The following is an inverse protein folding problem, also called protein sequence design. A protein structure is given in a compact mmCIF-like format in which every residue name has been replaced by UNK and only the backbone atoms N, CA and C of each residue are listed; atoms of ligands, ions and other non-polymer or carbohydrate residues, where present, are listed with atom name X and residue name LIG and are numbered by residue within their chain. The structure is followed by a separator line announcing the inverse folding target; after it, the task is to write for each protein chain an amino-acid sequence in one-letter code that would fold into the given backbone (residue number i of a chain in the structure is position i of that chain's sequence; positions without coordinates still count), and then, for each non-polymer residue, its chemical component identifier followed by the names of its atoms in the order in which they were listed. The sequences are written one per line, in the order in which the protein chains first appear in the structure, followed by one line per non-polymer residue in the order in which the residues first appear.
data_IF_080168105658
#
_entry.id   IF_080168105658
#
_cell.length_a   1.000
_cell.length_b   1.000
_cell.length_c   1.000
_cell.angle_alpha   90.00
_cell.angle_beta   90.00
_cell.angle_gamma   90.00
#
_symmetry.space_group_name_H-M   'P 1'
#
loop_
_entity.id
_entity.type
_entity.pdbx_description
1 polymer ?
#
# COMPACT_ATOMS: atom_id res chain seq x y z
N UNK A 1 -5.27 6.01 9.17
CA UNK A 1 -6.08 5.35 8.51
C UNK A 1 -6.20 3.57 8.60
N UNK A 2 -7.54 3.15 8.44
CA UNK A 2 -7.04 1.71 8.32
C UNK A 2 -8.25 1.16 7.45
N UNK A 3 -7.41 0.47 6.15
CA UNK A 3 -8.60 0.19 5.29
C UNK A 3 -8.19 -1.75 5.50
N UNK A 4 -9.01 -2.09 5.33
CA UNK A 4 -9.45 -3.63 4.72
C UNK A 4 -10.03 -3.48 3.76
N UNK A 5 -9.13 -4.28 2.64
CA UNK A 5 -9.90 -4.75 1.00
C UNK A 5 -9.31 -5.96 0.58
N UNK A 6 -10.17 -6.17 -0.08
CA UNK A 6 -10.39 -7.55 -1.19
C UNK A 6 -9.42 -6.55 -2.69
N UNK A 7 -8.39 -7.00 -2.65
CA UNK A 7 -7.15 -7.02 -4.01
C UNK A 7 -7.91 -7.43 -4.87
N UNK A 8 -8.50 -6.10 -5.71
CA UNK A 8 -9.10 -6.57 -7.29
C UNK A 8 -8.24 -6.41 -7.99
N UNK A 9 -7.38 -7.68 -8.26
CA UNK A 9 -6.36 -7.54 -9.33
C UNK A 9 -6.99 -8.04 -10.73
N UNK A 10 -7.07 -7.71 -11.76
CA UNK A 10 -7.65 -8.28 -13.05
C UNK A 10 -6.93 -9.29 -13.46
N UNK A 11 -5.45 -9.29 -13.34
CA UNK A 11 -4.22 -10.22 -13.89
C UNK A 11 -4.02 -11.49 -12.46
N UNK A 12 -4.55 -11.20 -11.60
CA UNK A 12 -4.40 -12.41 -10.68
C UNK A 12 -4.95 -13.45 -10.27
N UNK A 13 -4.47 -14.54 -10.58
CA UNK A 13 -4.86 -15.99 -10.39
C UNK A 13 -5.46 -16.40 -9.31
N UNK A 14 -4.64 -15.68 -8.31
CA UNK A 14 -4.67 -15.92 -6.58
C UNK A 14 -5.84 -14.94 -5.74
N UNK A 15 -5.61 -13.69 -6.51
CA UNK A 15 -6.20 -12.83 -6.10
C UNK A 15 -7.37 -11.80 -6.68
N UNK A 16 -7.40 -12.31 -8.08
CA UNK A 16 -8.41 -11.64 -9.00
C UNK A 16 -9.93 -11.84 -8.82
N UNK A 17 -10.38 -11.36 -7.96
CA UNK A 17 -12.09 -11.35 -7.41
C UNK A 17 -12.91 -11.25 -9.48
N UNK A 18 -12.76 -10.37 -9.72
CA UNK A 18 -13.21 -10.06 -11.16
C UNK A 18 -12.57 -11.21 -12.67
N UNK A 19 -11.41 -11.04 -12.29
CA UNK A 19 -10.66 -12.57 -13.50
C UNK A 19 -11.49 -14.28 -12.65
N UNK A 20 -11.80 -14.25 -11.40
CA UNK A 20 -12.26 -15.18 -10.63
C UNK A 20 -13.80 -15.50 -11.53
N UNK A 21 -14.52 -14.57 -11.35
CA UNK A 21 -16.06 -14.60 -11.80
C UNK A 21 -16.27 -14.10 -13.25
N UNK A 22 -15.07 -14.14 -14.28
CA UNK A 22 -15.25 -13.92 -15.74
C UNK A 22 -14.88 -15.17 -16.04
N UNK A 23 -14.52 -16.37 -15.15
CA UNK A 23 -13.94 -17.84 -15.68
C UNK A 23 -14.73 -18.81 -14.89
N UNK A 24 -15.48 -18.16 -13.97
CA UNK A 24 -16.84 -19.21 -13.78
C UNK A 24 -18.11 -19.81 -15.09
N UNK A 25 -18.64 -20.62 -15.65
CA UNK A 25 -19.44 -20.32 -16.02
C UNK A 25 -21.05 -20.47 -14.98
N UNK A 26 -21.69 -19.87 -15.58
CA UNK A 26 -23.08 -19.61 -14.87
C UNK A 26 -23.55 -20.79 -14.35
N UNK A 27 -23.90 -22.11 -14.65
CA UNK A 27 -23.88 -23.49 -14.08
C UNK A 27 -22.96 -24.12 -12.78
N UNK A 28 -21.97 -23.38 -13.00
CA UNK A 28 -21.08 -23.69 -11.60
C UNK A 28 -21.61 -22.76 -10.33
N UNK A 29 -22.17 -23.29 -9.22
CA UNK A 29 -22.05 -22.44 -8.00
C UNK A 29 -20.69 -22.27 -7.36
N UNK A 30 -20.41 -20.69 -7.25
CA UNK A 30 -19.32 -20.62 -6.72
C UNK A 30 -19.60 -20.05 -5.31
N UNK A 31 -21.04 -20.52 -4.57
CA UNK A 31 -21.25 -20.25 -2.97
C UNK A 31 -20.75 -21.36 -2.42
N UNK A 32 -20.28 -22.56 -2.94
CA UNK A 32 -19.86 -23.97 -2.87
C UNK A 32 -18.35 -23.52 -3.24
N UNK A 33 -17.76 -22.75 -1.95
CA UNK A 33 -16.38 -22.96 -2.44
C UNK A 33 -14.94 -23.71 -1.62
N UNK A 34 -15.54 -23.93 -0.35
CA UNK A 34 -15.00 -24.79 0.50
C UNK A 34 -15.28 -26.67 0.51
N UNK A 35 -14.53 -27.12 0.37
CA UNK A 35 -15.34 -28.76 0.91
C UNK A 35 -14.07 -29.83 0.97
N UNK A 36 -14.31 -31.20 1.35
CA UNK A 36 -13.50 -32.41 1.32
C UNK A 36 -13.20 -32.80 -0.08
N UNK A 37 -11.63 -33.45 0.13
CA UNK A 37 -10.93 -33.56 -0.68
C UNK A 37 -10.56 -35.04 -0.06
N UNK A 38 -10.21 -36.29 -0.97
CA UNK A 38 -10.19 -37.66 -0.64
C UNK A 38 -8.87 -37.92 -1.68
N UNK A 39 -8.24 -38.52 -0.92
CA UNK A 39 -6.75 -38.95 -1.98
C UNK A 39 -6.99 -40.40 -2.12
N UNK A 40 -6.50 -40.95 -3.08
CA UNK A 40 -6.56 -41.98 -3.45
C UNK A 40 -6.17 -43.16 -2.86
N UNK A 41 -5.90 -43.09 -1.30
CA UNK A 41 -6.64 -43.83 -0.41
C UNK A 41 -7.62 -43.80 0.62
N UNK A 42 -8.31 -42.63 0.17
CA UNK A 42 -9.70 -42.25 0.66
C UNK A 42 -9.71 -41.58 1.99
N UNK A 43 -8.21 -41.33 2.37
CA UNK A 43 -8.27 -40.24 3.41
C UNK A 43 -8.40 -38.54 3.14
N UNK A 44 -9.71 -38.16 4.30
CA UNK A 44 -9.97 -36.90 3.65
C UNK A 44 -9.07 -35.82 4.04
N UNK A 45 -9.37 -34.71 3.35
CA UNK A 45 -8.20 -33.82 3.83
C UNK A 45 -9.73 -32.49 3.64
N UNK A 46 -10.33 -32.03 4.42
CA UNK A 46 -11.27 -31.32 4.88
C UNK A 46 -10.87 -29.27 4.47
N UNK A 47 -11.93 -28.62 4.52
CA UNK A 47 -11.83 -27.23 4.21
C UNK A 47 -10.58 -26.84 2.99
N UNK A 48 -10.58 -27.71 1.82
CA UNK A 48 -10.31 -27.34 0.83
C UNK A 48 -11.10 -26.23 -0.32
N UNK A 49 -10.33 -25.94 -0.85
CA UNK A 49 -10.93 -24.69 -1.57
C UNK A 49 -10.99 -25.09 -3.32
N UNK A 50 -12.11 -25.16 -3.50
CA UNK A 50 -13.06 -25.56 -4.93
C UNK A 50 -13.35 -24.26 -5.38
N UNK A 51 -12.92 -24.69 -6.92
CA UNK A 51 -12.95 -23.73 -7.80
C UNK A 51 -13.35 -24.68 -9.14
N UNK A 52 -13.75 -23.85 -10.28
CA UNK A 52 -14.56 -24.39 -11.44
C UNK A 52 -13.63 -25.33 -11.93
N UNK A 53 -11.89 -25.19 -12.30
CA UNK A 53 -11.19 -25.98 -12.80
C UNK A 53 -10.40 -27.19 -11.77
N UNK A 54 -10.54 -27.06 -10.78
CA UNK A 54 -10.26 -28.08 -9.78
C UNK A 54 -11.02 -28.04 -8.30
N UNK A 55 -12.29 -28.98 -9.23
CA UNK A 55 -13.51 -29.22 -8.44
C UNK A 55 -12.91 -30.72 -7.39
N UNK A 56 -14.15 -30.73 -6.87
CA UNK A 56 -13.96 -31.84 -5.76
C UNK A 56 -13.02 -33.48 -6.08
N UNK A 57 -13.01 -34.55 -6.06
CA UNK A 57 -12.40 -35.40 -6.85
C UNK A 57 -11.27 -35.25 -7.55
N UNK A 58 -10.36 -34.13 -7.80
CA UNK A 58 -9.57 -33.73 -8.19
C UNK A 58 -8.45 -33.44 -6.98
N UNK A 59 -7.01 -33.96 -7.50
CA UNK A 59 -6.35 -33.70 -5.75
C UNK A 59 -5.56 -32.57 -6.05
N UNK A 60 -5.22 -32.24 -7.32
CA UNK A 60 -4.85 -31.45 -7.92
C UNK A 60 -4.71 -29.80 -7.03
N UNK A 61 -4.43 -28.69 -7.11
CA UNK A 61 -4.46 -27.54 -6.73
C UNK A 61 -4.90 -26.55 -7.61
N UNK A 62 -6.09 -25.70 -7.25
CA UNK A 62 -6.72 -24.95 -8.45
C UNK A 62 -6.01 -24.05 -8.98
N UNK A 63 -5.97 -23.83 -10.17
CA UNK A 63 -5.41 -23.09 -11.09
C UNK A 63 -5.36 -21.77 -10.82
N UNK A 64 -6.78 -21.08 -10.23
CA UNK A 64 -7.19 -19.90 -9.86
C UNK A 64 -8.33 -20.13 -8.83
N UNK A 65 -8.42 -19.05 -7.98
CA UNK A 65 -9.48 -18.82 -7.10
C UNK A 65 -10.63 -18.71 -7.27
N UNK A 66 -11.76 -19.46 -6.20
CA UNK A 66 -13.05 -18.93 -6.28
C UNK A 66 -13.34 -17.73 -5.93
N UNK A 67 -14.12 -16.78 -6.11
CA UNK A 67 -14.53 -15.48 -6.08
C UNK A 67 -14.34 -15.19 -4.41
N UNK A 68 -15.51 -16.15 -4.05
CA UNK A 68 -15.53 -16.15 -2.66
C UNK A 68 -14.93 -16.97 -1.99
N UNK A 69 -13.38 -17.71 -2.04
CA UNK A 69 -12.65 -17.99 -1.51
C UNK A 69 -11.71 -16.57 -1.14
N UNK A 70 -11.34 -16.07 -2.21
CA UNK A 70 -10.33 -14.25 -2.19
C UNK A 70 -11.57 -13.88 -1.30
N UNK A 71 -12.64 -13.26 -1.22
CA UNK A 71 -13.16 -12.34 -0.43
C UNK A 71 -13.17 -13.32 0.83
N UNK A 72 -13.37 -14.07 1.64
CA UNK A 72 -13.48 -14.54 2.64
C UNK A 72 -12.27 -15.35 3.02
N UNK A 73 -11.92 -15.90 2.38
CA UNK A 73 -10.40 -16.33 3.35
C UNK A 73 -9.26 -15.79 3.04
N UNK A 74 -8.79 -14.86 2.28
CA UNK A 74 -7.23 -14.12 1.63
C UNK A 74 -7.75 -12.91 2.58
N UNK A 75 -7.13 -12.17 3.32
CA UNK A 75 -7.14 -10.79 4.21
C UNK A 75 -5.81 -10.02 3.40
N UNK A 76 -6.22 -8.88 3.23
CA UNK A 76 -5.39 -7.51 3.14
C UNK A 76 -5.94 -6.47 3.70
N UNK A 77 -4.53 -6.16 4.26
CA UNK A 77 -4.87 -5.10 5.29
C UNK A 77 -4.14 -4.43 5.44
N UNK A 78 -4.41 -3.36 5.65
CA UNK A 78 -3.31 -1.83 5.21
C UNK A 78 -3.88 -0.78 6.46
N UNK A 79 -2.68 -0.28 6.99
CA UNK A 79 -2.20 0.38 8.11
C UNK A 79 -1.81 1.97 7.97
N UNK A 80 -2.08 3.01 7.86
CA UNK A 80 -1.70 3.90 7.72
C UNK A 80 -1.52 4.99 8.29
N UNK A 81 -0.19 5.54 9.31
CA UNK A 81 -0.14 6.14 10.02
C UNK A 81 0.52 7.66 9.08
N UNK A 82 -0.04 8.48 9.83
CA UNK A 82 0.64 9.89 8.75
C UNK A 82 0.25 11.35 9.76
N UNK A 83 2.24 12.16 9.75
CA UNK A 83 1.95 13.00 10.34
C UNK A 83 2.61 14.45 9.37
N UNK A 84 1.75 15.18 8.94
CA UNK A 84 2.56 16.65 8.58
C UNK A 84 1.94 17.55 9.11
N UNK A 85 2.60 18.84 8.53
CA UNK A 85 2.90 19.76 9.31
C UNK A 85 3.84 21.23 8.49
N UNK A 86 3.60 22.23 8.39
CA UNK A 86 4.61 23.20 8.61
C UNK A 86 4.42 24.72 9.04
N UNK A 87 5.40 25.10 9.30
CA UNK A 87 5.80 26.78 10.13
C UNK A 87 6.44 27.48 9.09
N UNK A 88 6.28 28.67 9.58
CA UNK A 88 6.58 30.23 9.08
C UNK A 88 6.68 30.82 9.95
N UNK A 89 8.29 31.72 9.82
CA UNK A 89 8.50 32.67 10.30
C UNK A 89 9.01 33.83 9.98
N UNK A 90 8.46 34.82 9.76
CA UNK A 90 8.23 36.00 9.34
C UNK A 90 9.12 36.71 9.96
N UNK A 91 10.68 37.57 10.18
CA UNK A 91 11.32 37.90 11.15
C UNK A 91 11.88 39.58 10.47
N UNK A 92 10.67 40.57 11.03
CA UNK A 92 11.66 42.03 10.24
C UNK A 92 13.06 42.23 11.34
N UNK A 93 14.11 42.54 10.68
CA UNK A 93 15.06 42.69 11.49
C UNK A 93 15.03 44.21 11.45
N UNK A 94 15.22 44.74 10.54
CA UNK A 94 15.26 46.27 10.46
C UNK A 94 13.87 46.70 8.99
N UNK A 95 14.15 48.04 8.81
CA UNK A 95 13.31 48.15 7.75
C UNK A 95 13.67 48.13 6.40
N UNK A 96 14.94 47.80 6.30
CA UNK A 96 15.14 47.12 4.84
C UNK A 96 16.06 45.71 5.35
N UNK A 97 15.53 45.12 6.05
CA UNK A 97 16.09 43.55 5.82
C UNK A 97 15.05 42.95 6.67
N UNK A 98 14.29 41.66 6.00
CA UNK A 98 13.25 40.94 6.45
C UNK A 98 14.09 38.99 6.22
N UNK A 99 13.54 38.33 7.24
CA UNK A 99 13.94 36.91 7.01
C UNK A 99 12.74 36.78 7.27
N UNK A 100 12.79 35.30 6.06
CA UNK A 100 11.41 34.63 6.09
C UNK A 100 12.22 32.90 6.62
N UNK A 101 11.71 32.13 7.06
CA UNK A 101 12.01 30.59 7.85
C UNK A 101 10.88 29.63 7.74
N UNK A 102 10.99 28.89 6.76
CA UNK A 102 9.79 27.63 6.65
C UNK A 102 10.76 26.38 7.12
N UNK A 103 9.91 25.90 7.76
CA UNK A 103 10.30 24.25 8.51
C UNK A 103 8.98 23.44 8.25
N UNK A 104 9.03 22.05 6.99
CA UNK A 104 8.36 21.45 6.76
C UNK A 104 8.08 19.87 7.05
N UNK A 105 7.55 18.95 7.89
CA UNK A 105 7.79 17.79 8.13
C UNK A 105 6.62 17.04 7.56
N UNK A 106 6.49 15.41 6.86
CA UNK A 106 5.41 14.85 6.18
C UNK A 106 6.74 13.19 6.73
N UNK A 107 5.53 12.91 7.77
CA UNK A 107 6.13 11.52 7.75
C UNK A 107 5.00 10.47 7.76
N UNK A 108 4.50 9.18 7.16
CA UNK A 108 4.19 8.39 6.82
C UNK A 108 5.02 7.06 7.24
N UNK A 109 3.89 6.28 7.92
CA UNK A 109 4.19 4.65 7.83
C UNK A 109 3.28 3.94 7.13
N UNK A 110 3.36 2.99 6.54
CA UNK A 110 2.48 2.00 5.64
C UNK A 110 2.73 0.52 5.90
N UNK A 111 2.11 0.27 6.58
CA UNK A 111 1.82 -1.15 6.98
C UNK A 111 1.05 -2.34 6.67
N UNK A 112 1.45 -3.04 5.58
CA UNK A 112 0.24 -3.89 4.67
C UNK A 112 0.92 -5.35 5.14
N UNK A 113 -0.66 -5.92 5.55
CA UNK A 113 -0.11 -7.25 5.57
C UNK A 113 -1.40 -8.56 4.47
N UNK A 114 -0.95 -9.48 4.13
CA UNK A 114 -1.21 -9.83 3.05
C UNK A 114 -1.11 -11.69 3.16
N UNK A 115 -2.18 -11.96 3.40
CA UNK A 115 -2.53 -13.34 3.81
C UNK A 115 -3.32 -14.50 3.01
N UNK A 116 -2.62 -15.39 2.29
CA UNK A 116 -3.06 -16.52 1.44
C UNK A 116 -3.40 -17.91 2.27
N UNK A 117 -4.35 -18.43 2.45
CA UNK A 117 -4.75 -19.65 3.06
C UNK A 117 -3.67 -21.15 2.55
N UNK A 118 -3.53 -22.01 2.86
CA UNK A 118 -3.38 -23.51 2.68
C UNK A 118 -3.92 -23.68 1.18
N UNK A 119 -3.91 -24.19 0.32
CA UNK A 119 -4.57 -24.62 -0.38
C UNK A 119 -5.35 -23.16 -1.39
N UNK A 120 -4.74 -21.91 -1.45
CA UNK A 120 -5.31 -20.97 -2.48
C UNK A 120 -4.55 -21.75 -4.14
N UNK A 121 -5.06 -20.83 -4.99
CA UNK A 121 -4.82 -21.13 -6.34
C UNK A 121 -3.61 -20.51 -6.53
N UNK A 122 -2.90 -21.10 -7.83
CA UNK A 122 -1.29 -20.57 -8.14
C UNK A 122 -0.35 -21.35 -7.35
N UNK A 123 0.62 -19.36 -6.85
CA UNK A 123 1.78 -19.80 -6.28
C UNK A 123 1.37 -19.60 -4.80
N UNK A 124 0.28 -19.76 -4.52
CA UNK A 124 -0.16 -19.55 -3.04
C UNK A 124 -0.66 -21.08 -2.50
N UNK A 125 -0.44 -22.21 -3.16
CA UNK A 125 -0.74 -23.58 -2.58
C UNK A 125 -0.43 -24.01 -1.17
N UNK A 126 0.63 -23.57 -0.89
CA UNK A 126 1.33 -24.24 0.48
C UNK A 126 0.74 -22.76 1.50
N UNK A 127 0.30 -21.68 1.18
CA UNK A 127 0.20 -20.92 2.10
C UNK A 127 0.94 -19.99 1.55
N UNK A 128 0.79 -18.44 2.03
CA UNK A 128 1.44 -17.09 1.97
C UNK A 128 1.11 -16.11 3.00
N UNK A 129 2.24 -15.80 3.57
CA UNK A 129 2.40 -14.67 4.35
C UNK A 129 2.92 -13.55 3.79
N UNK A 130 2.51 -12.17 4.14
CA UNK A 130 3.91 -10.98 3.34
C UNK A 130 3.57 -9.87 4.09
N UNK A 131 4.00 -9.29 4.59
CA UNK A 131 4.07 -8.53 5.35
C UNK A 131 5.20 -7.35 4.49
N UNK A 132 4.46 -6.03 4.40
CA UNK A 132 5.58 -4.62 3.81
C UNK A 132 5.32 -3.38 4.65
N UNK A 133 6.11 -2.79 5.07
CA UNK A 133 6.32 -1.96 6.37
C UNK A 133 7.18 -0.62 5.29
N UNK A 134 6.40 0.59 5.31
CA UNK A 134 6.88 1.35 4.14
C UNK A 134 6.96 2.95 5.31
N UNK A 135 8.47 3.20 5.53
CA UNK A 135 8.59 4.30 6.47
C UNK A 135 8.69 5.64 5.61
N UNK A 136 8.36 6.50 5.09
CA UNK A 136 8.81 7.80 4.89
C UNK A 136 8.93 9.07 5.38
N UNK A 137 9.71 9.72 5.23
CA UNK A 137 10.10 10.79 6.30
C UNK A 137 10.69 11.88 5.32
N UNK A 138 10.15 12.99 5.19
CA UNK A 138 10.17 13.96 4.47
C UNK A 138 10.41 14.86 5.41
N UNK A 139 11.94 16.06 5.13
CA UNK A 139 11.93 17.09 5.81
C UNK A 139 12.21 18.36 4.59
N UNK A 140 11.40 19.06 4.84
CA UNK A 140 11.98 20.39 4.19
C UNK A 140 12.06 21.96 4.87
N UNK A 141 13.54 22.28 4.52
CA UNK A 141 14.04 23.83 5.29
C UNK A 141 13.87 24.63 4.16
N UNK A 142 13.44 25.80 4.76
CA UNK A 142 14.29 27.17 3.71
C UNK A 142 14.36 28.41 4.67
N UNK A 143 15.05 28.89 3.89
CA UNK A 143 15.48 30.35 4.31
C UNK A 143 15.96 31.43 3.63
N UNK A 144 15.06 32.70 3.37
CA UNK A 144 15.01 33.67 2.69
C UNK A 144 15.64 35.05 3.40
N UNK A 145 16.38 35.90 2.93
CA UNK A 145 16.41 37.25 3.10
C UNK A 145 16.13 37.91 2.26
N UNK A 146 15.29 38.75 2.59
CA UNK A 146 14.54 40.46 1.53
C UNK A 146 15.29 41.41 2.11
N UNK A 147 16.19 41.86 1.34
CA UNK A 147 17.08 43.41 1.62
C UNK A 147 16.49 44.45 0.36
N UNK A 148 15.52 45.36 1.23
CA UNK A 148 15.81 46.25 0.46
C UNK A 148 16.02 47.46 0.82
N UNK A 149 16.85 48.42 -0.32
CA UNK A 149 17.38 49.77 0.14
C UNK A 149 17.09 50.51 -0.95
N UNK A 150 17.23 51.94 -0.19
CA UNK A 150 16.71 53.00 -1.31
C UNK A 150 18.46 53.42 -1.06
N UNK A 151 18.83 53.71 -2.60
CA UNK A 151 20.05 53.98 -3.09
C UNK A 151 20.26 55.70 -3.12
N UNK A 152 19.32 55.93 -3.77
CA UNK A 152 19.05 57.20 -3.82
C UNK A 152 17.14 57.72 -3.66
N UNK A 153 16.79 59.08 -3.77
CA UNK A 153 15.51 59.22 -3.87
C UNK A 153 14.72 58.66 -4.65
N UNK A 154 15.07 58.90 -6.25
CA UNK A 154 14.48 58.01 -7.24
C UNK A 154 15.39 56.36 -7.23
N UNK A 155 15.62 55.77 -6.77
CA UNK A 155 16.75 54.85 -7.19
C UNK A 155 16.40 53.80 -5.86
N UNK A 156 15.58 52.80 -5.66
CA UNK A 156 15.45 51.65 -5.19
C UNK A 156 16.18 50.16 -5.78
N UNK A 157 16.70 49.57 -4.61
CA UNK A 157 16.91 48.24 -4.72
C UNK A 157 16.42 47.19 -4.04
N UNK A 158 16.64 45.49 -4.46
CA UNK A 158 15.78 44.58 -3.91
C UNK A 158 16.51 43.60 -4.23
N UNK A 159 16.98 42.87 -3.02
CA UNK A 159 18.12 41.95 -3.30
C UNK A 159 17.24 40.57 -2.43
N UNK A 160 17.09 39.17 -3.06
CA UNK A 160 16.54 38.54 -2.29
C UNK A 160 17.79 37.10 -2.61
N UNK A 161 18.14 36.50 -1.27
CA UNK A 161 18.88 35.83 -1.20
C UNK A 161 18.52 34.30 -0.59
N UNK A 162 18.09 33.49 -1.25
CA UNK A 162 18.00 32.20 -0.47
C UNK A 162 18.58 30.77 -0.15
N UNK A 163 18.34 29.92 0.52
CA UNK A 163 18.78 28.63 0.42
C UNK A 163 17.77 27.75 0.95
N UNK A 164 17.56 26.20 0.46
CA UNK A 164 16.20 25.89 0.85
C UNK A 164 17.33 24.06 0.79
N UNK A 165 16.51 23.23 1.79
CA UNK A 165 17.09 21.73 2.12
C UNK A 165 15.70 21.20 1.84
N UNK A 166 16.03 20.01 1.32
CA UNK A 166 14.77 18.79 1.47
C UNK A 166 16.12 17.53 1.80
N UNK A 167 15.29 17.09 2.32
CA UNK A 167 15.85 15.36 3.25
C UNK A 167 14.82 14.24 2.95
N UNK A 168 14.74 13.05 2.07
CA UNK A 168 13.89 12.39 2.09
C UNK A 168 14.46 11.16 2.63
N UNK A 169 14.00 10.33 3.57
CA UNK A 169 14.24 9.12 3.94
C UNK A 169 13.59 7.69 3.97
N UNK A 170 13.52 7.30 3.37
CA UNK A 170 12.65 5.72 2.77
C UNK A 170 13.50 4.80 3.51
N UNK A 171 12.84 3.59 4.19
CA UNK A 171 12.72 2.81 4.64
C UNK A 171 11.49 1.63 4.36
N UNK A 172 11.98 0.50 3.47
CA UNK A 172 10.80 -0.85 3.39
C UNK A 172 11.35 -2.22 4.21
N UNK A 173 10.46 -2.42 4.30
CA UNK A 173 11.03 -4.23 5.25
C UNK A 173 10.01 -4.94 4.47
N UNK A 174 10.50 -5.97 3.90
CA UNK A 174 9.30 -6.67 3.07
C UNK A 174 9.80 -8.50 4.04
N UNK A 175 8.74 -8.77 4.42
CA UNK A 175 8.95 -10.37 4.91
C UNK A 175 7.94 -11.30 4.29
N UNK A 176 8.76 -12.17 3.56
CA UNK A 176 7.47 -13.21 3.59
C UNK A 176 7.55 -14.58 3.50
N UNK A 177 6.62 -15.45 3.94
CA UNK A 177 6.60 -16.98 4.66
C UNK A 177 5.30 -17.64 3.96
#
# INVERSE_FOLDING_TARGET
ANSKSNRIQQGSNTAGIYLGLLRNPPDFDISDYIGTYYDANGNPTPLRHRSYRRYLANTANPTYNNPLWTVYEQTSDTKVGRIFGSMEFNIHATNWLNFVVRSGLDTYNDDRTYFFPVFSGDSANDGRYQNEIYNNTEYTGEFISLLNFNITDDLGAKFTIGSAVNDRKRKQIYVEA
#
